data_IF_070040649193
#
_entry.id   IF_070040649193
#
_cell.length_a   1.000
_cell.length_b   1.000
_cell.length_c   1.000
_cell.angle_alpha   90.00
_cell.angle_beta   90.00
_cell.angle_gamma   90.00
#
_symmetry.space_group_name_H-M   'P 1'
#
loop_
_entity.id
_entity.type
_entity.pdbx_description
1 polymer ?
#
# COMPACT_ATOMS: atom_id res chain seq x y z
N UNK A 1 19.18 -16.30 8.90
CA UNK A 1 17.78 -15.32 9.20
C UNK A 1 18.53 -13.78 9.17
N UNK A 2 19.80 -13.16 9.16
CA UNK A 2 20.30 -12.16 8.74
C UNK A 2 20.49 -11.60 7.15
N UNK A 3 20.69 -12.65 6.65
CA UNK A 3 21.35 -12.68 4.86
C UNK A 3 19.82 -12.07 4.44
N UNK A 4 18.77 -12.30 4.65
CA UNK A 4 17.39 -12.05 3.96
C UNK A 4 16.55 -10.66 4.50
N UNK A 5 16.87 -9.84 5.38
CA UNK A 5 16.55 -9.04 5.64
C UNK A 5 17.30 -7.83 5.30
N UNK A 6 18.71 -8.02 4.69
CA UNK A 6 19.98 -7.54 4.37
C UNK A 6 19.52 -7.70 2.87
N UNK A 7 19.62 -8.40 2.41
CA UNK A 7 18.94 -8.06 0.47
C UNK A 7 17.58 -7.72 0.69
N UNK A 8 16.46 -7.30 1.37
CA UNK A 8 15.68 -6.74 1.22
C UNK A 8 15.77 -5.46 1.30
N UNK A 9 16.65 -5.10 2.72
CA UNK A 9 17.06 -3.69 2.40
C UNK A 9 18.13 -3.40 1.09
N UNK A 10 18.72 -3.92 0.93
CA UNK A 10 19.70 -3.57 -0.56
C UNK A 10 18.63 -3.29 -2.30
N UNK A 11 17.27 -4.28 -1.77
CA UNK A 11 16.58 -4.02 -3.19
C UNK A 11 15.47 -2.55 -2.56
N UNK A 12 15.28 -2.59 -1.74
CA UNK A 12 14.88 -0.95 -1.39
C UNK A 12 15.66 0.23 -1.52
N UNK A 13 17.04 -0.23 -1.40
CA UNK A 13 17.77 1.47 -1.61
C UNK A 13 17.95 1.45 -3.01
N UNK A 14 18.02 0.54 -4.08
CA UNK A 14 18.42 0.40 -5.32
C UNK A 14 16.83 0.85 -5.73
N UNK A 15 16.39 0.93 -5.35
CA UNK A 15 14.82 1.48 -6.42
C UNK A 15 15.08 3.13 -5.81
N UNK A 16 15.40 3.54 -4.32
CA UNK A 16 15.51 4.48 -3.82
C UNK A 16 16.63 5.72 -4.74
N UNK A 17 17.90 4.87 -5.31
CA UNK A 17 19.04 5.38 -5.96
C UNK A 17 18.82 5.01 -7.41
N UNK A 18 17.92 4.28 -8.01
CA UNK A 18 18.02 4.60 -9.68
C UNK A 18 16.93 5.44 -10.05
N UNK A 19 16.30 6.65 -9.15
CA UNK A 19 15.29 7.51 -9.58
C UNK A 19 16.21 8.63 -9.84
N UNK A 20 17.13 8.64 -10.42
CA UNK A 20 17.99 10.32 -11.24
C UNK A 20 17.52 11.29 -11.91
N UNK A 21 16.42 10.36 -12.31
CA UNK A 21 15.73 11.14 -13.49
C UNK A 21 13.85 11.50 -12.57
N UNK A 22 13.61 12.94 -12.45
CA UNK A 22 12.87 13.25 -11.60
C UNK A 22 11.52 12.81 -11.19
N UNK A 23 11.17 11.59 -11.67
CA UNK A 23 9.52 10.95 -11.96
C UNK A 23 9.28 10.06 -10.92
N UNK A 24 9.26 10.17 -9.88
CA UNK A 24 8.65 8.37 -9.24
C UNK A 24 7.76 8.07 -9.85
N UNK A 25 7.92 6.44 -10.53
CA UNK A 25 6.77 6.07 -10.50
C UNK A 25 6.04 5.30 -9.56
N UNK A 26 5.05 5.45 -8.62
CA UNK A 26 4.44 5.02 -7.63
C UNK A 26 3.71 3.62 -7.70
N UNK A 27 3.95 2.76 -8.90
CA UNK A 27 3.78 1.67 -9.31
C UNK A 27 4.72 0.68 -9.15
N UNK A 28 5.82 1.25 -9.53
CA UNK A 28 7.08 0.51 -9.27
C UNK A 28 7.80 0.33 -7.36
N UNK A 29 7.83 1.58 -7.07
CA UNK A 29 7.48 1.26 -5.51
C UNK A 29 6.37 0.14 -4.98
N UNK A 30 5.21 0.18 -5.80
CA UNK A 30 4.18 -0.77 -5.12
C UNK A 30 4.49 -2.19 -5.81
N UNK A 31 4.95 -2.93 -6.46
CA UNK A 31 5.43 -4.01 -6.75
C UNK A 31 6.65 -4.25 -6.08
N UNK A 32 7.57 -3.68 -5.49
CA UNK A 32 8.93 -4.48 -4.90
C UNK A 32 8.46 -4.00 -3.41
N UNK A 33 7.46 -3.14 -2.91
CA UNK A 33 6.80 -3.24 -1.55
C UNK A 33 6.06 -4.97 -1.45
N UNK A 34 5.46 -5.46 -2.68
CA UNK A 34 4.42 -5.90 -2.67
C UNK A 34 5.50 -7.08 -2.79
N UNK A 35 6.38 -7.19 -3.46
CA UNK A 35 7.65 -8.58 -2.89
C UNK A 35 7.70 -8.91 -1.49
N UNK A 36 8.55 -7.57 -0.84
CA UNK A 36 9.01 -7.46 -0.11
C UNK A 36 8.51 -8.10 1.11
N UNK A 37 6.79 -7.38 1.48
CA UNK A 37 6.09 -7.61 2.46
C UNK A 37 5.05 -8.64 2.10
N UNK A 38 5.29 -9.17 0.93
CA UNK A 38 5.02 -10.44 0.83
C UNK A 38 2.85 -10.49 0.59
N UNK A 39 2.79 -8.76 0.22
CA UNK A 39 1.28 -7.90 0.91
C UNK A 39 0.93 -7.80 -0.79
N UNK A 40 -0.02 -7.45 -0.77
CA UNK A 40 -1.37 -6.05 -1.49
C UNK A 40 -0.16 -4.97 -1.08
N UNK A 41 -0.57 -3.79 -1.88
CA UNK A 41 0.18 -2.60 -1.64
C UNK A 41 -0.88 -1.42 -2.56
N UNK A 42 -0.81 -0.68 -1.63
CA UNK A 42 -1.78 0.60 -2.14
C UNK A 42 -1.00 2.10 -1.83
N UNK A 43 -0.51 2.73 -2.79
CA UNK A 43 -0.14 3.85 -2.18
C UNK A 43 -1.78 5.00 -3.27
N UNK A 44 -1.82 5.77 -1.66
CA UNK A 44 -2.84 6.90 -1.78
C UNK A 44 -2.64 8.67 -1.23
N UNK A 45 -2.71 9.16 -2.25
CA UNK A 45 -2.80 10.89 -2.06
C UNK A 45 -3.11 11.43 -0.66
N UNK A 46 -3.13 12.29 0.01
CA UNK A 46 -3.55 12.87 1.07
C UNK A 46 -5.34 13.05 0.58
N UNK A 47 -5.49 13.35 -0.60
CA UNK A 47 -7.01 13.67 -1.09
C UNK A 47 -8.10 12.45 -1.41
N UNK A 48 -7.12 11.71 -1.01
CA UNK A 48 -8.03 10.26 -1.41
C UNK A 48 -7.64 9.82 -2.95
N UNK A 49 -6.52 10.06 -3.72
CA UNK A 49 -6.60 9.54 -5.07
C UNK A 49 -5.53 8.43 -4.86
N UNK A 50 -5.96 6.94 -5.48
CA UNK A 50 -5.13 6.23 -6.27
C UNK A 50 -3.90 6.41 -6.75
N UNK A 51 -2.79 6.39 -6.14
CA UNK A 51 -1.49 6.36 -6.77
C UNK A 51 -0.66 5.48 -7.70
N UNK A 52 -0.76 4.59 -6.73
CA UNK A 52 -0.12 2.96 -7.50
C UNK A 52 -0.79 2.01 -6.39
N UNK A 53 -1.12 0.88 -7.37
CA UNK A 53 -1.34 -0.09 -7.20
C UNK A 53 -0.72 -1.62 -6.91
N UNK A 54 -0.64 -2.55 -5.96
CA UNK A 54 -0.04 -3.69 -6.34
C UNK A 54 -0.45 -4.87 -5.74
N UNK A 55 -1.42 -5.67 -5.95
CA UNK A 55 -2.26 -6.93 -5.77
C UNK A 55 -1.48 -8.19 -6.24
N UNK A 56 -1.80 -9.02 -5.52
CA UNK A 56 -1.40 -10.36 -5.70
C UNK A 56 -2.46 -11.61 -5.70
N UNK A 57 -1.91 -12.20 -6.67
CA UNK A 57 -3.00 -13.12 -6.88
C UNK A 57 -3.50 -14.41 -6.04
N UNK A 58 -2.45 -14.53 -4.78
CA UNK A 58 -2.34 -15.33 -3.57
C UNK A 58 -3.49 -14.79 -2.33
N UNK A 59 -3.38 -13.80 -2.43
CA UNK A 59 -4.05 -12.81 -1.56
C UNK A 59 -5.36 -11.96 -1.83
N UNK A 60 -6.65 -12.45 -0.78
CA UNK A 60 -8.10 -11.75 -1.45
C UNK A 60 -8.08 -10.49 -0.99
N UNK A 61 -8.45 -9.40 -2.05
CA UNK A 61 -8.69 -8.10 -2.18
C UNK A 61 -9.59 -7.73 -1.43
N UNK A 62 -9.21 -6.55 -0.60
CA UNK A 62 -10.25 -5.81 0.12
C UNK A 62 -10.88 -4.48 -0.63
N UNK A 63 -12.30 -5.13 -1.36
CA UNK A 63 -12.63 -4.62 -2.19
C UNK A 63 -14.01 -3.16 -2.12
N UNK A 64 -14.40 -3.29 -0.69
CA UNK A 64 -15.40 -3.00 -0.84
C UNK A 64 -14.95 -1.43 -0.56
N UNK A 65 -14.22 -0.39 0.11
CA UNK A 65 -13.93 0.81 0.22
C UNK A 65 -13.52 1.41 -0.34
N UNK A 66 -12.40 0.11 -1.26
CA UNK A 66 -10.99 0.52 -1.94
C UNK A 66 -11.62 -0.19 -3.48
N UNK A 67 -11.41 1.49 -4.52
CA UNK A 67 -11.54 0.57 -6.16
C UNK A 67 -10.00 0.86 -6.56
N UNK A 68 -9.33 -0.19 -6.32
CA UNK A 68 -8.10 -0.77 -6.89
C UNK A 68 -7.59 -0.46 -8.06
N UNK A 69 -8.04 0.95 -8.83
CA UNK A 69 -7.74 1.24 -10.14
C UNK A 69 -6.79 3.08 -9.84
N UNK A 70 -5.87 2.76 -10.62
CA UNK A 70 -5.04 3.96 -10.19
C UNK A 70 -5.83 5.58 -11.11
N UNK A 71 -5.85 6.79 -10.20
CA UNK A 71 -6.72 7.63 -10.79
C UNK A 71 -7.85 7.96 -9.91
N UNK A 72 -8.25 6.65 -9.43
CA UNK A 72 -9.84 6.58 -8.65
C UNK A 72 -9.56 7.25 -7.45
N UNK A 73 -10.59 7.92 -6.94
CA UNK A 73 -10.38 7.98 -5.27
C UNK A 73 -11.12 7.02 -4.04
N UNK A 74 -10.33 6.57 -3.54
CA UNK A 74 -11.32 5.52 -1.85
C UNK A 74 -12.16 6.41 -1.75
N UNK A 75 -13.43 5.78 -1.08
CA UNK A 75 -14.11 6.71 -0.14
C UNK A 75 -13.54 7.42 1.23
N UNK A 76 -14.70 8.47 0.66
CA UNK A 76 -14.14 9.82 1.28
C UNK A 76 -14.01 9.27 3.05
N UNK A 77 -14.89 8.93 3.76
CA UNK A 77 -14.81 8.49 5.14
C UNK A 77 -13.29 7.25 5.37
N UNK A 78 -13.42 6.59 4.94
CA UNK A 78 -12.00 5.93 4.43
C UNK A 78 -10.59 6.32 4.63
N UNK A 79 -10.83 7.64 3.51
CA UNK A 79 -9.54 8.16 3.18
C UNK A 79 -9.32 9.11 4.60
N UNK A 80 -10.90 9.88 5.58
CA UNK A 80 -10.46 10.49 6.97
C UNK A 80 -9.82 9.49 8.06
N UNK A 81 -10.20 8.73 8.04
CA UNK A 81 -10.17 7.27 8.85
C UNK A 81 -8.60 7.56 8.58
N UNK A 82 -8.16 6.97 7.54
CA UNK A 82 -6.12 6.82 7.07
C UNK A 82 -5.60 8.17 7.71
N UNK A 83 -6.11 9.54 7.16
CA UNK A 83 -5.75 10.75 8.02
C UNK A 83 -5.85 10.76 9.39
N UNK A 84 -6.52 10.16 10.51
CA UNK A 84 -6.22 9.99 11.76
C UNK A 84 -4.95 9.06 12.55
N UNK A 85 -4.30 8.35 11.34
CA UNK A 85 -3.26 7.55 11.26
C UNK A 85 -2.05 8.21 11.49
N UNK A 86 -1.78 9.00 12.54
CA UNK A 86 -0.20 9.53 13.07
C UNK A 86 0.86 9.12 12.86
N UNK A 87 0.67 7.71 13.00
CA UNK A 87 2.05 6.99 12.48
C UNK A 87 2.01 5.78 12.37
N UNK A 88 2.97 4.63 11.74
CA UNK A 88 2.82 3.78 11.32
C UNK A 88 2.25 2.38 11.97
N UNK A 89 1.41 1.91 11.69
CA UNK A 89 0.12 1.24 12.97
C UNK A 89 0.00 -0.37 11.83
N UNK A 90 0.58 -1.30 12.91
CA UNK A 90 0.22 -2.66 12.29
C UNK A 90 -0.68 -3.32 13.12
N UNK A 91 -1.87 -4.31 12.20
CA UNK A 91 -3.01 -4.84 12.84
C UNK A 91 -4.09 -3.72 13.76
N UNK A 92 -4.16 -3.11 12.19
CA UNK A 92 -5.50 -1.95 13.13
C UNK A 92 -6.90 -2.70 12.62
N UNK A 93 -7.57 -3.01 13.49
CA UNK A 93 -8.83 -3.03 12.97
C UNK A 93 -10.04 -2.58 12.44
N UNK A 94 -10.33 -3.70 11.12
CA UNK A 94 -10.84 -2.92 9.65
C UNK A 94 -12.32 -2.75 9.94
N UNK A 95 -12.67 -2.73 11.17
CA UNK A 95 -14.05 -1.98 11.83
C UNK A 95 -13.95 -0.70 12.30
N UNK A 96 -12.74 -0.45 12.46
CA UNK A 96 -12.27 0.64 12.82
C UNK A 96 -12.06 1.89 11.67
N UNK A 97 -11.97 1.57 10.74
CA UNK A 97 -11.85 1.77 9.31
C UNK A 97 -13.12 1.53 8.68
N UNK A 98 -14.02 1.06 9.12
CA UNK A 98 -15.55 1.07 8.58
C UNK A 98 -15.69 0.27 7.53
N UNK A 99 -14.56 -1.26 7.54
CA UNK A 99 -15.13 -2.11 6.43
C UNK A 99 -15.92 -3.40 7.46
N UNK A 100 -17.29 -3.69 6.55
CA UNK A 100 -18.01 -4.35 7.18
C UNK A 100 -17.55 -5.71 6.45
N UNK A 101 -16.87 -6.92 7.45
CA UNK A 101 -16.43 -8.55 6.61
C UNK A 101 -17.74 -9.07 7.95
N UNK A 102 -18.50 -9.71 6.77
CA UNK A 102 -19.92 -10.75 7.15
C UNK A 102 -19.24 -11.49 7.73
N UNK A 103 -17.68 -11.83 7.55
CA UNK A 103 -17.22 -13.54 7.31
C UNK A 103 -15.78 -13.39 7.76
N UNK A 104 -15.22 -12.66 8.45
CA UNK A 104 -14.01 -12.89 9.60
C UNK A 104 -13.79 -13.66 10.73
#
# INVERSE_FOLDING_TARGET
MSVQLLDKTRKINNLLHNNNSHKVVFNDICVVLSEILTSNVLVISRKGKVLGVKNRSDIIEIKELIKDAVGRHIDTLLNERLLNILSTKENVNLRTLGFEFDNV
#
